data_IF_164966537730
#
_entry.id   IF_164966537730
#
_cell.length_a   1.000
_cell.length_b   1.000
_cell.length_c   1.000
_cell.angle_alpha   90.00
_cell.angle_beta   90.00
_cell.angle_gamma   90.00
#
_symmetry.space_group_name_H-M   'P 1'
#
loop_
_entity.id
_entity.type
_entity.pdbx_description
1 polymer ?
#
# COMPACT_ATOMS: atom_id res chain seq x y z
N UNK A 1 23.66 21.70 1.66
CA UNK A 1 24.04 21.43 -0.12
C UNK A 1 23.19 20.68 -0.40
N UNK A 2 22.12 21.01 -1.38
CA UNK A 2 21.24 20.63 -2.87
C UNK A 2 22.01 19.22 -3.03
N UNK A 3 21.36 18.07 -2.87
CA UNK A 3 21.66 17.32 -3.72
C UNK A 3 21.46 17.16 -5.17
N UNK A 4 22.24 17.75 -6.07
CA UNK A 4 21.81 17.40 -7.50
C UNK A 4 21.50 15.88 -7.93
N UNK A 5 20.29 16.23 -8.64
CA UNK A 5 19.81 14.84 -8.80
C UNK A 5 19.95 15.01 -10.20
N UNK A 6 21.00 14.15 -10.55
CA UNK A 6 21.14 14.02 -12.53
C UNK A 6 19.73 13.24 -12.73
N UNK A 7 19.32 13.51 -14.21
CA UNK A 7 18.24 13.09 -14.85
C UNK A 7 18.50 13.34 -16.31
N UNK A 8 18.71 11.98 -17.03
CA UNK A 8 18.32 12.66 -18.35
C UNK A 8 16.56 12.24 -18.93
N UNK A 9 16.86 13.39 -19.66
CA UNK A 9 15.19 14.21 -20.16
C UNK A 9 14.49 13.89 -21.55
N UNK A 10 13.81 13.13 -22.29
CA UNK A 10 13.44 13.80 -23.84
C UNK A 10 12.76 14.87 -23.60
N UNK A 11 12.91 15.50 -25.13
CA UNK A 11 11.93 16.43 -25.43
C UNK A 11 11.12 15.98 -26.84
N UNK A 12 9.82 16.41 -27.09
CA UNK A 12 9.09 15.98 -28.06
C UNK A 12 8.55 17.10 -28.69
N UNK A 13 9.28 17.55 -29.97
CA UNK A 13 9.24 18.81 -30.64
C UNK A 13 7.48 18.37 -30.86
N UNK A 14 7.02 17.21 -31.07
CA UNK A 14 5.17 16.80 -31.40
C UNK A 14 4.62 17.66 -30.59
N UNK A 15 4.50 17.24 -29.17
CA UNK A 15 3.97 17.55 -28.06
C UNK A 15 4.09 18.96 -27.31
N UNK A 16 5.59 19.44 -27.68
CA UNK A 16 6.02 20.47 -27.15
C UNK A 16 6.50 20.46 -25.96
N UNK A 17 7.16 19.02 -25.17
CA UNK A 17 6.73 19.42 -23.98
C UNK A 17 8.25 18.30 -23.55
N UNK A 18 8.11 17.44 -22.69
CA UNK A 18 8.92 16.72 -22.03
C UNK A 18 8.55 15.22 -21.45
N UNK A 19 8.44 14.45 -22.28
CA UNK A 19 7.52 13.22 -22.07
C UNK A 19 7.69 12.38 -21.30
N UNK A 20 9.53 12.35 -21.25
CA UNK A 20 9.86 11.30 -20.23
C UNK A 20 10.97 11.91 -19.39
N UNK A 21 11.04 11.53 -18.45
CA UNK A 21 12.28 11.40 -17.45
C UNK A 21 13.16 9.89 -17.27
N UNK A 22 14.59 9.90 -17.01
CA UNK A 22 14.91 8.67 -17.36
C UNK A 22 15.90 8.88 -15.99
N UNK A 23 16.14 7.36 -15.27
CA UNK A 23 17.25 7.62 -14.16
C UNK A 23 18.60 6.92 -14.40
N UNK A 24 18.73 6.74 -15.62
CA UNK A 24 19.85 6.81 -16.23
C UNK A 24 20.19 8.50 -16.59
N UNK A 25 21.88 8.71 -16.34
CA UNK A 25 22.76 9.88 -17.01
C UNK A 25 24.09 8.90 -17.35
N UNK A 26 24.23 9.46 -18.60
CA UNK A 26 25.28 8.76 -19.45
C UNK A 26 26.83 10.70 -19.03
N UNK A 27 28.30 9.71 -19.52
CA UNK A 27 28.88 10.91 -19.69
C UNK A 27 28.79 11.54 -20.71
N UNK A 28 28.22 11.20 -21.77
CA UNK A 28 28.30 11.40 -23.09
C UNK A 28 26.83 10.38 -23.92
N UNK A 29 26.56 11.68 -24.47
CA UNK A 29 25.19 10.93 -25.92
C UNK A 29 25.30 11.68 -26.89
N UNK A 30 25.42 10.52 -28.27
CA UNK A 30 25.22 10.85 -29.96
C UNK A 30 24.41 9.79 -30.38
N UNK A 31 23.65 10.46 -31.28
CA UNK A 31 22.92 9.50 -32.39
C UNK A 31 24.13 9.67 -33.33
N UNK A 32 23.90 8.41 -34.07
CA UNK A 32 24.77 8.08 -35.35
C UNK A 32 24.19 6.68 -35.99
N UNK A 33 23.98 7.16 -37.19
CA UNK A 33 23.67 5.73 -38.05
C UNK A 33 22.05 5.26 -37.45
N UNK A 34 21.49 6.09 -37.30
CA UNK A 34 19.64 5.79 -36.90
C UNK A 34 20.02 5.28 -35.67
N UNK A 35 21.42 4.91 -34.92
CA UNK A 35 21.49 4.74 -33.36
C UNK A 35 21.64 5.76 -32.14
N UNK A 36 21.03 5.13 -31.18
CA UNK A 36 21.59 6.36 -30.30
C UNK A 36 22.85 5.51 -29.67
N UNK A 37 23.77 6.16 -29.09
CA UNK A 37 24.65 5.73 -28.14
C UNK A 37 25.06 6.70 -27.20
N UNK A 38 25.42 5.75 -26.17
CA UNK A 38 26.12 6.28 -24.83
C UNK A 38 27.09 5.82 -24.11
N UNK A 39 28.00 7.21 -23.49
CA UNK A 39 29.42 6.06 -22.97
C UNK A 39 28.54 6.60 -21.06
N UNK A 40 29.02 5.52 -20.75
CA UNK A 40 28.89 5.59 -19.04
C UNK A 40 30.64 4.80 -18.52
N UNK A 41 30.99 5.64 -17.62
CA UNK A 41 32.36 5.26 -17.35
C UNK A 41 33.65 4.22 -17.82
N UNK A 42 33.77 5.03 -19.11
CA UNK A 42 34.67 4.57 -19.92
C UNK A 42 34.16 3.31 -21.12
N UNK A 43 32.48 2.73 -21.27
CA UNK A 43 32.39 1.95 -21.68
C UNK A 43 31.40 2.88 -22.91
N UNK A 44 30.83 2.18 -23.73
CA UNK A 44 30.20 2.35 -24.89
C UNK A 44 28.31 1.20 -24.86
N UNK A 45 27.64 2.21 -24.88
CA UNK A 45 26.25 1.67 -25.05
C UNK A 45 25.45 1.75 -26.36
N UNK A 46 24.94 0.82 -26.92
CA UNK A 46 24.26 1.34 -28.02
C UNK A 46 22.17 0.92 -27.60
N UNK A 47 21.39 1.85 -27.50
CA UNK A 47 20.03 2.02 -26.67
C UNK A 47 19.24 1.09 -27.76
N UNK A 48 18.47 0.67 -27.42
CA UNK A 48 16.97 -0.36 -27.53
C UNK A 48 17.66 -1.53 -28.47
N UNK A 49 18.71 -2.36 -27.93
CA UNK A 49 19.25 -2.93 -28.60
C UNK A 49 18.65 -4.60 -28.14
N UNK A 50 17.58 -4.21 -26.98
CA UNK A 50 17.11 -5.46 -26.43
C UNK A 50 15.34 -5.18 -25.88
N UNK A 51 14.49 -5.84 -25.44
CA UNK A 51 12.84 -5.76 -25.62
C UNK A 51 12.85 -5.42 -23.67
N UNK A 52 13.93 -5.48 -23.18
CA UNK A 52 13.92 -5.24 -21.68
C UNK A 52 13.76 -3.62 -21.24
N UNK A 53 12.38 -3.91 -20.21
CA UNK A 53 12.32 -2.22 -19.60
C UNK A 53 12.94 -1.93 -18.85
N UNK A 54 13.02 -0.72 -18.40
CA UNK A 54 13.52 -0.46 -16.74
C UNK A 54 15.25 -0.57 -16.58
N UNK A 55 15.88 -1.24 -17.94
CA UNK A 55 16.96 -1.96 -17.77
C UNK A 55 17.83 -1.03 -18.24
N UNK A 56 18.63 -0.11 -17.52
CA UNK A 56 19.89 0.94 -18.22
C UNK A 56 21.28 0.21 -17.38
N UNK A 57 22.00 0.20 -18.87
CA UNK A 57 23.82 -0.05 -18.34
C UNK A 57 23.79 -1.79 -17.52
N UNK A 58 23.00 -2.04 -17.76
CA UNK A 58 22.85 -3.63 -16.82
C UNK A 58 22.21 -3.98 -15.76
N UNK A 59 21.79 -2.26 -15.50
CA UNK A 59 20.83 -1.96 -13.72
C UNK A 59 19.62 -1.87 -14.17
N UNK A 60 18.71 -3.27 -13.43
CA UNK A 60 17.29 -2.94 -13.00
C UNK A 60 16.61 -1.57 -12.66
N UNK A 61 16.13 -0.80 -13.07
CA UNK A 61 15.35 0.15 -12.01
C UNK A 61 14.08 -0.06 -12.21
N UNK A 62 13.29 0.82 -12.07
CA UNK A 62 11.45 0.86 -12.26
C UNK A 62 11.10 2.23 -12.65
N UNK A 63 9.90 2.24 -13.37
CA UNK A 63 9.15 3.24 -13.78
C UNK A 63 8.20 3.44 -12.35
N UNK A 64 8.20 4.99 -12.22
CA UNK A 64 7.16 6.06 -11.16
C UNK A 64 6.88 6.86 -11.67
N UNK A 65 5.36 7.11 -11.16
CA UNK A 65 4.75 8.11 -11.54
C UNK A 65 4.15 8.75 -9.70
N UNK A 66 4.32 9.99 -9.96
CA UNK A 66 4.08 10.57 -8.68
C UNK A 66 2.38 11.76 -9.00
N UNK A 67 1.56 11.53 -8.41
CA UNK A 67 0.57 12.49 -8.39
C UNK A 67 -0.32 12.73 -7.32
N UNK A 68 -1.63 13.87 -7.64
CA UNK A 68 -2.18 14.06 -6.31
C UNK A 68 -3.98 14.25 -6.75
N UNK A 69 -4.79 13.58 -6.11
CA UNK A 69 -5.97 13.76 -6.09
C UNK A 69 -6.65 15.07 -4.78
N UNK A 70 -6.91 15.78 -5.11
CA UNK A 70 -7.20 17.16 -4.88
C UNK A 70 -8.89 17.14 -5.53
N UNK A 71 -9.81 16.42 -5.37
CA UNK A 71 -11.23 16.77 -5.83
C UNK A 71 -12.23 18.07 -5.25
N UNK A 72 -12.77 18.78 -5.53
CA UNK A 72 -13.82 19.67 -5.16
C UNK A 72 -14.81 18.83 -4.32
N UNK A 73 -14.88 19.83 -2.89
CA UNK A 73 -14.51 21.12 -2.70
C UNK A 73 -13.41 20.74 -1.81
N UNK A 74 -12.03 21.35 -2.32
CA UNK A 74 -10.79 21.35 -1.85
C UNK A 74 -10.28 21.21 -0.38
N UNK A 75 -11.53 22.45 0.03
CA UNK A 75 -11.15 22.57 1.87
C UNK A 75 -12.02 21.70 2.82
N UNK A 76 -12.95 21.06 2.26
CA UNK A 76 -13.12 19.26 2.60
C UNK A 76 -12.29 18.40 2.98
N UNK A 77 -12.19 17.68 3.83
CA UNK A 77 -11.65 16.45 4.42
C UNK A 77 -12.54 15.55 3.77
N UNK A 78 -11.69 14.59 3.34
CA UNK A 78 -12.24 13.47 2.66
C UNK A 78 -11.45 12.25 2.80
N UNK A 79 -12.35 11.15 2.86
CA UNK A 79 -11.66 9.40 3.06
C UNK A 79 -11.32 9.60 1.20
N UNK A 80 -10.42 8.87 1.17
CA UNK A 80 -10.04 8.41 0.09
C UNK A 80 -9.91 6.93 0.25
N UNK A 81 -10.96 5.96 -0.03
CA UNK A 81 -10.93 4.36 0.23
C UNK A 81 -10.02 3.45 -0.34
N UNK A 82 -10.41 3.59 -2.12
CA UNK A 82 -9.73 2.92 -2.70
C UNK A 82 -8.76 3.36 -3.23
N UNK A 83 -8.03 2.71 -4.14
CA UNK A 83 -6.97 3.00 -5.94
C UNK A 83 -7.38 1.69 -6.95
N UNK A 84 -8.05 2.59 -7.94
CA UNK A 84 -8.13 1.34 -9.29
C UNK A 84 -7.07 2.20 -10.56
N UNK A 85 -6.60 1.27 -11.19
CA UNK A 85 -5.64 1.33 -12.05
C UNK A 85 -6.29 0.76 -13.31
N UNK A 86 -6.49 1.69 -14.55
CA UNK A 86 -6.18 1.09 -15.87
C UNK A 86 -5.32 0.76 -16.28
N UNK A 87 -4.23 -0.41 -16.09
CA UNK A 87 -3.36 -1.09 -16.80
C UNK A 87 -3.04 -2.00 -17.27
N UNK A 88 -2.34 -2.54 -17.51
CA UNK A 88 -1.56 -3.71 -18.27
C UNK A 88 -1.66 -4.87 -17.09
N UNK A 89 -0.64 -4.47 -16.08
CA UNK A 89 -0.22 -4.68 -14.98
C UNK A 89 -0.40 -3.97 -13.43
N UNK A 90 -0.09 -4.92 -12.25
CA UNK A 90 -0.24 -4.29 -11.07
C UNK A 90 0.64 -3.10 -10.72
N UNK A 91 0.50 -2.17 -10.19
CA UNK A 91 1.59 -1.51 -9.13
C UNK A 91 1.74 -1.49 -7.70
N UNK A 92 2.99 -1.10 -7.39
CA UNK A 92 3.20 -0.79 -5.83
C UNK A 92 3.22 1.03 -5.64
N UNK A 93 2.36 0.67 -4.90
CA UNK A 93 1.75 2.44 -4.21
C UNK A 93 3.12 2.28 -2.85
N UNK A 94 4.44 2.81 -3.31
CA UNK A 94 4.68 3.40 -2.38
C UNK A 94 5.02 4.18 -1.42
N UNK A 95 4.93 5.13 -1.91
CA UNK A 95 4.18 6.50 -1.17
C UNK A 95 2.93 6.66 -1.48
N UNK A 96 1.99 7.20 -0.18
CA UNK A 96 0.83 7.60 -0.32
C UNK A 96 0.51 8.37 1.23
N UNK A 97 0.23 9.40 0.85
CA UNK A 97 0.50 10.77 1.67
C UNK A 97 -1.02 11.51 1.80
N UNK A 98 -1.24 12.00 2.63
CA UNK A 98 -2.24 13.24 3.08
C UNK A 98 -1.95 14.08 4.16
N UNK A 99 -2.35 15.28 4.09
CA UNK A 99 -1.90 16.13 5.36
C UNK A 99 -1.94 15.56 6.76
N UNK A 100 -3.18 14.54 6.55
CA UNK A 100 -3.42 13.80 8.05
C UNK A 100 -3.20 12.61 8.28
N UNK A 101 -2.26 11.67 7.18
CA UNK A 101 -2.25 10.20 7.79
C UNK A 101 -1.81 9.87 6.16
N UNK A 102 -0.56 8.49 6.67
CA UNK A 102 -0.30 7.77 5.30
C UNK A 102 -0.53 6.54 5.04
N UNK A 103 -0.62 6.10 3.94
CA UNK A 103 -0.91 4.65 3.78
C UNK A 103 0.05 3.62 2.79
N UNK A 104 0.14 2.44 2.52
CA UNK A 104 0.82 1.96 1.54
C UNK A 104 -0.19 0.43 1.22
N UNK A 105 0.60 0.23 -0.33
CA UNK A 105 0.16 -0.63 -0.78
C UNK A 105 0.85 -1.46 -1.69
N UNK A 106 1.11 -2.91 -1.50
CA UNK A 106 1.97 -3.89 -2.17
C UNK A 106 0.93 -4.21 -3.69
N UNK A 107 2.11 -4.30 -4.54
CA UNK A 107 1.04 -4.85 -5.64
C UNK A 107 0.34 -6.32 -6.03
N UNK A 108 0.65 -7.05 -5.21
CA UNK A 108 0.32 -8.60 -4.60
C UNK A 108 -1.88 -7.64 -4.00
N UNK A 109 -1.76 -6.66 -3.44
CA UNK A 109 -2.82 -6.39 -2.76
C UNK A 109 -3.99 -5.54 -4.28
N UNK A 110 -3.27 -5.38 -5.25
CA UNK A 110 -4.31 -5.11 -6.71
C UNK A 110 -5.07 -6.40 -6.91
N UNK A 111 -6.28 -6.44 -7.11
CA UNK A 111 -7.22 -7.84 -7.84
C UNK A 111 -7.69 -6.95 -9.21
N UNK A 112 -7.66 -8.12 -10.06
CA UNK A 112 -8.15 -7.34 -11.44
C UNK A 112 -9.45 -7.89 -11.86
N UNK A 113 -10.31 -6.94 -11.43
CA UNK A 113 -11.78 -6.91 -11.89
C UNK A 113 -12.32 -6.17 -13.00
N UNK A 114 -12.96 -6.88 -13.91
CA UNK A 114 -13.66 -5.83 -14.65
C UNK A 114 -12.73 -5.22 -15.74
N UNK A 115 -11.15 -5.26 -15.98
CA UNK A 115 -10.52 -4.57 -16.26
C UNK A 115 -9.73 -3.97 -16.15
N UNK A 116 -10.08 -3.56 -14.98
CA UNK A 116 -8.89 -2.72 -13.85
C UNK A 116 -8.40 -3.71 -12.87
N UNK A 117 -7.58 -2.58 -12.26
CA UNK A 117 -6.39 -3.46 -10.95
C UNK A 117 -7.49 -2.69 -9.96
N UNK A 118 -7.72 -3.23 -8.66
CA UNK A 118 -8.47 -2.39 -8.08
C UNK A 118 -7.65 -2.75 -6.73
N UNK A 119 -7.72 -2.01 -5.89
CA UNK A 119 -7.53 -2.03 -3.88
C UNK A 119 -7.70 -1.43 -2.82
N UNK A 120 -7.88 -1.86 -1.99
CA UNK A 120 -8.33 -0.86 -0.72
C UNK A 120 -7.09 -0.23 -0.51
N UNK A 121 -7.11 1.16 -0.27
CA UNK A 121 -6.41 1.71 0.92
C UNK A 121 -5.84 1.41 2.10
N UNK A 122 -4.90 1.09 2.36
CA UNK A 122 -4.32 0.60 3.57
C UNK A 122 -3.57 1.97 4.66
N UNK A 123 -4.16 2.48 6.05
CA UNK A 123 -3.27 3.32 6.44
C UNK A 123 -2.51 2.70 7.24
N UNK A 124 -1.14 3.73 7.24
CA UNK A 124 0.29 3.08 7.91
C UNK A 124 -0.46 3.42 9.44
N UNK A 125 -1.23 4.17 9.95
CA UNK A 125 -1.17 4.44 11.08
C UNK A 125 -0.97 3.29 11.90
N UNK A 126 0.24 3.13 12.80
CA UNK A 126 0.49 2.25 14.07
C UNK A 126 0.08 2.77 15.05
N UNK A 127 -0.66 3.82 15.47
CA UNK A 127 -1.78 4.20 16.42
C UNK A 127 -3.25 4.01 16.18
N UNK A 128 -3.93 2.88 16.82
CA UNK A 128 -5.25 2.99 16.33
C UNK A 128 -6.36 3.72 16.80
N UNK A 129 -6.36 4.39 16.17
CA UNK A 129 -7.57 5.70 16.46
C UNK A 129 -8.81 5.44 16.69
N UNK A 130 -9.10 4.89 17.95
CA UNK A 130 -10.30 4.02 18.56
C UNK A 130 -11.52 4.77 17.66
N UNK A 131 -11.68 5.72 17.69
CA UNK A 131 -13.23 6.70 17.43
C UNK A 131 -13.09 6.61 15.91
N UNK A 132 -12.45 5.67 15.10
CA UNK A 132 -12.71 5.50 13.79
C UNK A 132 -12.68 4.41 13.45
N UNK A 133 -12.96 3.64 14.25
CA UNK A 133 -12.90 1.77 14.10
C UNK A 133 -14.20 1.19 14.49
N UNK A 134 -14.53 0.64 13.79
CA UNK A 134 -15.48 -0.55 14.28
C UNK A 134 -15.32 -1.29 15.31
N UNK A 135 -15.25 -1.15 17.05
CA UNK A 135 -14.89 -2.05 17.47
C UNK A 135 -15.87 -3.18 17.84
N UNK A 136 -15.78 -4.62 18.06
CA UNK A 136 -16.57 -5.73 18.63
C UNK A 136 -16.13 -6.50 20.21
N UNK A 137 -17.09 -6.28 21.57
CA UNK A 137 -16.24 -6.61 22.51
C UNK A 137 -17.05 -8.37 22.05
N UNK A 138 -15.78 -9.01 22.38
CA UNK A 138 -16.00 -10.77 22.15
C UNK A 138 -16.35 -11.04 24.05
N UNK A 139 -16.20 -10.36 24.67
CA UNK A 139 -16.24 -10.83 26.56
C UNK A 139 -14.50 -11.22 26.89
N UNK A 140 -15.28 -11.53 28.43
CA UNK A 140 -13.57 -11.77 29.10
C UNK A 140 -13.37 -13.22 28.79
N UNK A 141 -11.80 -13.26 28.14
CA UNK A 141 -11.13 -14.50 27.95
C UNK A 141 -11.71 -15.70 29.54
N UNK A 142 -12.07 -16.18 29.02
CA UNK A 142 -12.34 -17.84 29.81
C UNK A 142 -11.03 -18.52 30.47
N UNK A 143 -10.18 -19.15 29.26
CA UNK A 143 -9.44 -19.99 28.91
C UNK A 143 -8.25 -19.13 27.88
N UNK A 144 -7.08 -19.35 28.19
CA UNK A 144 -6.03 -18.61 26.95
C UNK A 144 -5.17 -19.71 27.23
N UNK A 145 -4.76 -20.05 25.76
CA UNK A 145 -3.55 -21.70 25.78
C UNK A 145 -2.77 -21.55 24.40
N UNK A 146 -2.05 -22.13 24.46
CA UNK A 146 -1.29 -22.82 23.11
C UNK A 146 -0.20 -21.53 22.99
N UNK A 147 0.85 -21.62 21.86
CA UNK A 147 1.73 -20.98 21.48
C UNK A 147 1.64 -19.58 21.14
N UNK A 148 2.75 -19.02 21.27
CA UNK A 148 2.16 -16.92 20.68
C UNK A 148 1.73 -17.41 19.13
N UNK A 149 2.41 -18.37 18.39
CA UNK A 149 1.78 -18.42 17.24
C UNK A 149 0.64 -18.72 16.82
N UNK A 150 -0.07 -19.83 17.78
CA UNK A 150 -1.81 -20.79 17.78
C UNK A 150 -2.16 -20.32 19.33
N UNK A 151 -2.24 -18.47 20.07
CA UNK A 151 -2.43 -18.75 20.88
C UNK A 151 -4.19 -18.96 20.99
N UNK A 152 -4.93 -20.04 21.62
CA UNK A 152 -6.29 -20.19 21.67
C UNK A 152 -6.64 -19.44 22.96
N UNK A 153 -7.99 -18.49 22.55
CA UNK A 153 -8.98 -17.63 23.55
C UNK A 153 -9.91 -18.47 23.36
N UNK A 154 -10.79 -18.56 24.61
CA UNK A 154 -12.13 -19.76 24.87
C UNK A 154 -12.70 -18.40 25.62
N UNK A 155 -14.04 -18.31 25.16
CA UNK A 155 -15.10 -17.62 25.68
C UNK A 155 -16.11 -18.25 26.28
N UNK A 156 -17.09 -17.92 27.61
CA UNK A 156 -18.08 -18.35 27.65
C UNK A 156 -19.57 -18.05 27.26
N UNK A 157 -19.23 -17.03 26.18
CA UNK A 157 -20.08 -16.85 25.37
C UNK A 157 -19.65 -17.44 23.93
N UNK A 158 -20.88 -17.19 22.91
CA UNK A 158 -20.33 -17.17 21.41
C UNK A 158 -19.53 -16.08 20.99
N UNK A 159 -18.66 -16.21 20.09
CA UNK A 159 -17.67 -14.87 19.63
C UNK A 159 -18.97 -13.97 18.86
N UNK A 160 -19.92 -14.38 18.23
CA UNK A 160 -20.49 -13.63 17.38
C UNK A 160 -20.60 -13.87 15.47
N UNK A 161 -21.47 -13.29 14.91
CA UNK A 161 -21.14 -13.39 13.58
C UNK A 161 -20.10 -12.53 12.75
N UNK A 162 -20.22 -11.45 13.65
CA UNK A 162 -19.48 -10.28 13.05
C UNK A 162 -17.58 -10.63 12.94
N UNK A 163 -17.13 -11.30 13.64
CA UNK A 163 -15.74 -11.94 13.88
C UNK A 163 -15.36 -12.03 12.32
N UNK A 164 -14.32 -12.41 11.83
CA UNK A 164 -13.59 -12.89 10.81
C UNK A 164 -12.24 -13.31 10.88
N UNK A 165 -11.62 -14.17 9.79
CA UNK A 165 -9.98 -14.68 10.05
C UNK A 165 -9.57 -12.99 9.35
N UNK A 166 -8.61 -12.66 10.50
CA UNK A 166 -7.66 -12.05 9.63
C UNK A 166 -8.12 -10.40 10.48
N UNK A 167 -8.88 -10.51 11.60
CA UNK A 167 -9.39 -9.66 12.11
C UNK A 167 -8.41 -9.46 13.26
N UNK A 168 -8.08 -7.76 14.03
CA UNK A 168 -6.90 -7.86 14.61
C UNK A 168 -7.95 -7.81 16.26
N UNK A 169 -7.08 -8.48 16.89
CA UNK A 169 -8.04 -8.79 18.37
C UNK A 169 -6.55 -8.12 19.43
N UNK A 170 -7.43 -7.48 20.03
CA UNK A 170 -6.66 -6.58 21.56
C UNK A 170 -7.26 -6.86 22.61
N UNK A 171 -6.64 -6.63 23.83
CA UNK A 171 -6.33 -7.35 25.21
C UNK A 171 -6.39 -5.93 26.12
N UNK A 172 -7.16 -6.39 27.34
CA UNK A 172 -7.14 -5.15 28.27
C UNK A 172 -7.98 -3.90 28.47
N UNK A 173 -8.09 -3.21 28.87
CA UNK A 173 -8.84 -1.99 29.40
C UNK A 173 -8.04 -0.60 28.71
N UNK A 174 -6.31 -1.04 28.69
CA UNK A 174 -6.01 0.38 27.97
C UNK A 174 -5.42 -0.95 26.71
N UNK A 175 -6.07 -0.99 25.31
CA UNK A 175 -6.10 -1.97 24.71
C UNK A 175 -4.56 -2.33 24.09
N UNK A 176 -4.05 -3.58 24.42
CA UNK A 176 -3.19 -3.97 24.23
C UNK A 176 -2.81 -5.00 22.66
N UNK A 177 -2.42 -4.96 21.29
CA UNK A 177 -2.18 -5.51 20.35
C UNK A 177 -1.82 -7.29 20.77
N UNK A 178 -2.54 -8.10 20.44
CA UNK A 178 -2.63 -9.55 20.63
C UNK A 178 -2.33 -10.20 19.45
N UNK A 179 -2.82 -9.86 18.33
CA UNK A 179 -2.44 -10.45 17.12
C UNK A 179 -4.04 -10.62 16.02
N UNK A 180 -3.64 -11.21 15.28
CA UNK A 180 -5.03 -11.53 13.92
C UNK A 180 -4.94 -12.79 14.33
N UNK A 181 -6.84 -13.24 14.22
CA UNK A 181 -7.44 -14.13 14.15
C UNK A 181 -7.08 -15.26 13.26
N UNK A 182 -6.89 -16.16 13.30
CA UNK A 182 -6.38 -17.05 12.03
C UNK A 182 -6.86 -18.21 11.51
N UNK A 183 -8.11 -18.18 12.73
CA UNK A 183 -9.25 -19.84 13.02
C UNK A 183 -10.14 -19.40 14.81
N UNK A 184 -11.45 -19.85 14.33
CA UNK A 184 -12.00 -19.73 14.46
C UNK A 184 -13.49 -20.69 14.73
N UNK A 185 -14.06 -20.80 16.78
CA UNK A 185 -15.27 -21.94 16.22
C UNK A 185 -16.52 -21.06 16.92
N UNK A 186 -17.94 -21.70 17.81
CA UNK A 186 -18.49 -20.97 17.97
C UNK A 186 -18.21 -20.09 19.45
N UNK A 187 -17.19 -20.48 20.40
CA UNK A 187 -16.94 -20.12 21.64
C UNK A 187 -15.09 -19.75 21.40
N UNK A 188 -14.39 -20.34 20.69
CA UNK A 188 -13.13 -20.01 20.38
C UNK A 188 -12.27 -18.91 19.45
N UNK A 189 -11.63 -18.09 19.53
CA UNK A 189 -11.01 -17.90 18.61
C UNK A 189 -9.31 -18.62 18.70
N UNK A 190 -8.40 -18.33 17.63
CA UNK A 190 -6.84 -18.34 17.53
C UNK A 190 -6.20 -17.38 17.03
N UNK A 191 -5.52 -17.24 17.48
CA UNK A 191 -4.84 -15.54 17.14
C UNK A 191 -2.98 -16.08 16.84
N UNK A 192 -2.73 -15.67 16.23
CA UNK A 192 -0.77 -15.19 15.76
C UNK A 192 -0.96 -14.11 16.42
N UNK A 193 -0.21 -14.22 17.48
CA UNK A 193 0.23 -13.69 18.60
C UNK A 193 2.27 -13.45 18.78
N UNK A 194 2.72 -14.30 17.56
CA UNK A 194 4.13 -13.74 17.06
C UNK A 194 4.85 -12.78 16.88
N UNK A 195 3.75 -11.44 16.73
CA UNK A 195 4.18 -10.67 16.24
C UNK A 195 5.30 -9.72 17.46
N UNK A 196 6.29 -9.08 17.18
CA UNK A 196 7.30 -8.56 18.44
C UNK A 196 6.42 -7.52 18.98
N UNK A 197 6.33 -7.78 20.19
CA UNK A 197 5.63 -7.10 21.29
C UNK A 197 4.27 -7.19 20.96
N UNK A 198 3.38 -7.94 20.91
CA UNK A 198 2.43 -8.31 21.37
C UNK A 198 1.97 -8.43 22.40
N UNK A 199 0.91 -8.39 23.00
CA UNK A 199 0.19 -8.99 23.97
C UNK A 199 0.29 -10.38 24.30
N UNK A 200 0.02 -11.55 25.09
CA UNK A 200 -0.19 -12.66 25.59
C UNK A 200 -1.36 -12.54 26.78
N UNK A 201 -2.82 -12.47 26.21
CA UNK A 201 -4.07 -12.25 27.02
C UNK A 201 -3.62 -13.40 28.61
N UNK A 202 -4.28 -12.95 29.25
CA UNK A 202 -4.33 -13.90 30.61
C UNK A 202 -6.22 -13.84 30.84
N UNK A 203 -6.25 -15.36 31.45
CA UNK A 203 -7.94 -15.24 32.08
C UNK A 203 -8.30 -14.50 32.32
N UNK A 204 -9.24 -13.45 32.35
CA UNK A 204 -9.99 -12.64 32.74
C UNK A 204 -9.88 -11.24 31.95
N UNK A 205 -9.16 -11.23 30.91
CA UNK A 205 -9.12 -10.13 30.33
C UNK A 205 -9.96 -9.93 29.27
N UNK A 206 -10.70 -8.54 29.17
CA UNK A 206 -11.59 -8.61 28.06
C UNK A 206 -10.95 -8.64 26.72
N UNK A 207 -11.58 -8.94 25.65
CA UNK A 207 -10.83 -8.81 24.28
C UNK A 207 -12.36 -8.44 23.41
N UNK A 208 -11.11 -7.66 22.74
CA UNK A 208 -12.00 -6.97 21.76
C UNK A 208 -11.57 -7.11 19.99
N UNK A 209 -12.28 -7.10 19.20
CA UNK A 209 -11.82 -6.81 18.00
C UNK A 209 -12.29 -6.40 17.04
N UNK A 210 -10.99 -5.49 15.99
CA UNK A 210 -11.76 -4.89 14.98
C UNK A 210 -11.30 -5.54 13.63
N UNK A 211 -12.16 -4.99 12.84
CA UNK A 211 -12.48 -5.31 11.48
C UNK A 211 -10.77 -4.72 11.13
N UNK A 212 -10.11 -6.25 9.91
CA UNK A 212 -9.05 -6.33 9.22
C UNK A 212 -9.43 -4.98 8.13
N UNK A 213 -8.25 -4.04 7.89
CA UNK A 213 -8.27 -2.53 6.55
C UNK A 213 -8.88 -3.59 5.55
N UNK A 214 -9.10 -4.59 5.55
CA UNK A 214 -9.10 -5.22 3.80
C UNK A 214 -10.74 -4.96 3.80
N UNK A 215 -11.22 -5.89 5.20
CA UNK A 215 -13.05 -5.86 5.06
C UNK A 215 -13.40 -4.67 5.67
N UNK A 216 -13.16 -3.33 6.10
CA UNK A 216 -13.57 -2.47 6.56
C UNK A 216 -12.53 -1.17 5.75
N UNK A 217 -12.37 -1.03 4.24
CA UNK A 217 -11.36 0.04 4.01
C UNK A 217 -11.74 1.21 5.23
N UNK A 218 -10.73 1.23 6.10
CA UNK A 218 -10.62 2.85 6.45
C UNK A 218 -9.99 4.35 5.56
N UNK A 219 -9.41 3.42 4.72
CA UNK A 219 -8.74 4.66 3.85
C UNK A 219 -7.46 5.83 4.53
N UNK A 220 -7.77 6.30 4.12
CA UNK A 220 -6.71 7.77 4.47
C UNK A 220 -7.72 9.22 4.64
N UNK A 221 -7.39 9.76 5.77
CA UNK A 221 -8.03 10.97 5.63
C UNK A 221 -7.30 12.15 5.61
N UNK A 222 -7.85 13.06 4.73
CA UNK A 222 -7.12 14.18 4.38
C UNK A 222 -7.35 15.53 3.65
N UNK A 223 -7.29 16.35 3.43
CA UNK A 223 -7.67 17.13 2.11
C UNK A 223 -7.38 17.45 0.94
N UNK A 224 -6.09 16.35 0.58
CA UNK A 224 -5.54 16.08 -0.88
C UNK A 224 -5.24 14.65 -0.26
N UNK A 225 -4.47 13.86 -1.55
CA UNK A 225 -3.91 12.84 -1.52
C UNK A 225 -2.90 12.61 -2.60
N UNK A 226 -1.58 12.44 -2.62
CA UNK A 226 -0.41 12.48 -3.28
C UNK A 226 0.00 10.94 -2.97
N UNK A 227 0.20 10.64 -4.64
CA UNK A 227 0.99 9.22 -4.23
C UNK A 227 1.63 8.84 -5.71
N UNK A 228 2.63 7.70 -5.14
CA UNK A 228 3.91 7.49 -5.68
C UNK A 228 3.24 5.89 -6.17
N UNK A 229 2.77 5.83 -7.34
CA UNK A 229 3.24 4.05 -8.03
C UNK A 229 4.49 4.09 -8.80
N UNK A 230 4.73 2.96 -8.68
CA UNK A 230 6.14 2.05 -8.87
C UNK A 230 5.68 0.58 -9.44
N UNK A 231 6.28 0.64 -10.73
CA UNK A 231 6.48 -0.88 -11.22
C UNK A 231 7.94 -1.21 -11.59
N UNK A 232 8.28 -2.49 -11.59
CA UNK A 232 9.70 -3.27 -12.19
C UNK A 232 9.72 -3.88 -13.13
N UNK A 233 8.69 -3.79 -13.61
CA UNK A 233 8.13 -5.33 -14.56
C UNK A 233 9.54 -4.56 -16.08
N UNK A 234 9.87 -5.96 -16.46
CA UNK A 234 10.83 -5.56 -17.57
C UNK A 234 10.10 -5.83 -19.11
N UNK A 235 9.00 -5.85 -19.25
CA UNK A 235 8.20 -6.13 -20.15
C UNK A 235 7.76 -4.86 -20.38
N UNK A 236 7.21 -4.22 -21.20
CA UNK A 236 6.25 -3.07 -21.84
C UNK A 236 4.81 -3.21 -20.69
N UNK A 237 4.53 -2.17 -19.43
CA UNK A 237 3.28 -1.81 -19.25
C UNK A 237 2.72 -0.29 -19.62
N UNK A 238 1.81 -0.45 -19.91
CA UNK A 238 0.85 1.06 -20.01
C UNK A 238 0.13 1.25 -19.18
N UNK A 239 0.28 2.23 -18.64
CA UNK A 239 -1.10 2.76 -17.16
C UNK A 239 -1.75 4.09 -18.14
N UNK A 240 -2.90 3.87 -18.12
CA UNK A 240 -3.83 4.75 -18.68
C UNK A 240 -4.81 5.74 -17.55
N UNK A 241 -5.25 4.73 -16.76
CA UNK A 241 -5.28 6.16 -15.68
C UNK A 241 -5.43 5.54 -14.35
N UNK A 242 -5.84 6.59 -13.68
CA UNK A 242 -5.39 5.97 -12.05
C UNK A 242 -6.79 6.76 -11.53
N UNK A 243 -7.89 6.12 -10.59
CA UNK A 243 -9.04 6.23 -10.09
C UNK A 243 -9.06 6.44 -7.88
N UNK A 244 -9.63 7.10 -7.61
CA UNK A 244 -9.94 6.59 -6.14
C UNK A 244 -11.64 6.72 -6.13
N UNK A 245 -11.72 6.10 -5.01
CA UNK A 245 -13.11 6.41 -4.74
C UNK A 245 -12.79 7.43 -3.22
N UNK A 246 -13.64 8.39 -3.32
CA UNK A 246 -13.52 9.48 -2.65
C UNK A 246 -14.78 9.61 -1.94
N UNK A 247 -14.99 9.40 -0.91
CA UNK A 247 -16.28 10.04 0.15
C UNK A 247 -15.51 11.25 1.20
N UNK A 248 -16.35 12.53 0.98
CA UNK A 248 -16.56 13.18 2.19
C UNK A 248 -17.14 13.06 3.48
N UNK A 249 -15.72 13.09 4.29
CA UNK A 249 -15.98 13.09 5.81
C UNK A 249 -16.72 13.97 6.64
N UNK A 250 -17.04 13.27 7.33
CA UNK A 250 -18.47 14.41 8.30
C UNK A 250 -17.56 13.79 9.51
N UNK A 251 -17.27 14.80 10.59
CA UNK A 251 -16.71 14.83 11.96
C UNK A 251 -17.79 14.19 13.02
#
# INVERSE_FOLDING_TARGET
MAIETLQTLSYSDGSKGWPSFYTFYPDYMIGMNSYFYSFKGGNLFRHNTNSLRNNYYGIQGSSSITSVFNPKPTLDIKLFKTLSLESDDSWTVTNLNTDLNAGSMASAYFEKKEGEWFTFIRSNENTVNWNLRSANGLGSASVVAGAANATVITFTEPVGSILSIGDAIYAKTNPELVGYVTSMTATTITVDASAVGAYIPVQGDFIVSYKNSVAESHGVLGYYMEFTLTNSNTSPVELFSVGSDIMKSYP
#
